data_IF_218573588879
#
_entry.id   IF_218573588879
#
_cell.length_a   1.000
_cell.length_b   1.000
_cell.length_c   1.000
_cell.angle_alpha   90.00
_cell.angle_beta   90.00
_cell.angle_gamma   90.00
#
_symmetry.space_group_name_H-M   'P 1'
#
loop_
_entity.id
_entity.type
_entity.pdbx_description
1 polymer ?
#
# COMPACT_ATOMS: atom_id res chain seq x y z
N UNK A 1 -3.17 -11.70 22.05
CA UNK A 1 -3.49 -10.53 21.08
C UNK A 1 -2.43 -10.75 19.61
N UNK A 2 -1.10 -10.88 19.45
CA UNK A 2 0.23 -10.63 18.62
C UNK A 2 -1.00 -12.24 18.15
N UNK A 3 -1.07 -13.14 18.17
CA UNK A 3 -1.57 -14.18 17.81
C UNK A 3 -3.18 -14.13 16.04
N UNK A 4 -4.04 -13.07 16.94
CA UNK A 4 -4.73 -12.90 16.43
C UNK A 4 -4.03 -11.47 15.63
N UNK A 5 -3.93 -10.68 15.65
CA UNK A 5 -3.36 -9.89 15.11
C UNK A 5 -2.55 -10.67 13.65
N UNK A 6 -1.70 -11.40 13.76
CA UNK A 6 -0.81 -12.79 13.09
C UNK A 6 -1.93 -13.32 11.99
N UNK A 7 -2.97 -13.36 12.71
CA UNK A 7 -3.95 -14.00 11.79
C UNK A 7 -4.84 -13.41 11.38
N UNK A 8 -5.52 -12.03 11.55
CA UNK A 8 -5.91 -11.13 10.92
C UNK A 8 -5.11 -10.54 9.51
N UNK A 9 -3.59 -10.18 9.49
CA UNK A 9 -2.39 -9.81 8.67
C UNK A 9 -2.76 -11.09 7.74
N UNK A 10 -2.43 -12.14 7.81
CA UNK A 10 -2.54 -13.46 6.87
C UNK A 10 -3.62 -13.32 6.27
N UNK A 11 -4.73 -13.09 6.73
CA UNK A 11 -5.90 -13.11 6.09
C UNK A 11 -5.97 -11.84 5.14
N UNK A 12 -5.56 -10.41 5.45
CA UNK A 12 -5.84 -9.74 4.74
C UNK A 12 -4.42 -9.61 3.38
N UNK A 13 -3.17 -9.88 3.84
CA UNK A 13 -2.42 -10.18 2.76
C UNK A 13 -2.65 -11.09 1.66
N UNK A 14 -3.35 -12.60 1.78
CA UNK A 14 -4.23 -13.48 0.77
C UNK A 14 -5.25 -13.03 0.16
N UNK A 15 -5.56 -11.59 0.67
CA UNK A 15 -7.04 -11.44 -0.27
C UNK A 15 -6.00 -11.15 -1.86
N UNK A 16 -7.14 -11.32 -2.91
CA UNK A 16 -6.43 -11.06 -4.31
C UNK A 16 -7.03 -9.63 -4.35
N UNK A 17 -7.81 -8.73 -4.01
CA UNK A 17 -7.73 -7.53 -4.21
C UNK A 17 -5.88 -6.68 -3.85
N UNK A 18 -5.56 -7.42 -2.55
CA UNK A 18 -4.24 -6.47 -2.22
C UNK A 18 -3.26 -7.42 -3.18
N UNK A 19 -3.29 -8.14 -3.40
CA UNK A 19 -2.20 -9.18 -4.49
C UNK A 19 -2.44 -8.24 -6.23
N UNK A 20 -3.43 -7.96 -6.29
CA UNK A 20 -4.05 -7.18 -7.95
C UNK A 20 -3.29 -6.04 -7.41
N UNK A 21 -3.57 -4.96 -6.53
CA UNK A 21 -3.23 -4.07 -6.07
C UNK A 21 -1.32 -3.66 -6.13
N UNK A 22 -0.80 -4.73 -5.43
CA UNK A 22 0.56 -4.66 -5.61
C UNK A 22 0.88 -4.86 -7.52
N UNK A 23 0.40 -5.55 -8.29
CA UNK A 23 0.95 -5.65 -9.52
C UNK A 23 0.34 -4.27 -10.28
N UNK A 24 -0.56 -3.78 -9.78
CA UNK A 24 -1.01 -2.62 -10.51
C UNK A 24 -0.54 -1.50 -10.19
N UNK A 25 0.03 -1.43 -9.42
CA UNK A 25 0.68 -0.30 -8.29
C UNK A 25 2.17 -0.26 -8.81
N UNK A 26 2.87 -1.43 -9.71
CA UNK A 26 4.28 -1.73 -10.34
C UNK A 26 3.93 -1.22 -11.82
N UNK A 27 2.50 -1.67 -12.53
CA UNK A 27 2.44 -1.29 -13.66
C UNK A 27 2.54 0.25 -13.97
N UNK A 28 1.79 0.69 -13.26
CA UNK A 28 1.31 2.19 -13.11
C UNK A 28 2.59 2.99 -13.04
N UNK A 29 3.62 2.77 -11.95
CA UNK A 29 5.31 3.31 -11.49
C UNK A 29 6.05 3.30 -12.97
N UNK A 30 5.61 2.36 -14.04
CA UNK A 30 6.44 1.73 -14.66
C UNK A 30 6.18 2.60 -16.02
N UNK A 31 4.97 2.73 -16.52
CA UNK A 31 3.85 3.52 -17.08
C UNK A 31 4.51 5.01 -17.30
N UNK A 32 4.50 5.62 -16.13
CA UNK A 32 4.80 6.95 -15.65
C UNK A 32 6.35 7.32 -15.79
N UNK A 33 7.60 6.29 -15.44
CA UNK A 33 8.77 6.36 -15.78
C UNK A 33 8.52 6.06 -17.47
N UNK A 34 8.24 5.54 -17.82
CA UNK A 34 8.63 5.73 -19.33
C UNK A 34 7.91 6.53 -20.05
N UNK A 35 6.07 6.87 -19.46
CA UNK A 35 5.78 8.81 -20.37
C UNK A 35 7.35 9.62 -19.41
N UNK A 36 7.53 10.16 -18.49
CA UNK A 36 8.39 11.17 -18.19
C UNK A 36 9.83 11.00 -18.71
N UNK A 37 10.05 9.52 -19.23
CA UNK A 37 11.53 9.59 -20.15
C UNK A 37 11.18 9.92 -21.51
N UNK A 38 10.29 10.04 -22.13
CA UNK A 38 9.71 10.52 -23.41
C UNK A 38 9.56 12.09 -24.06
N UNK A 39 8.85 12.40 -23.01
CA UNK A 39 8.74 13.53 -22.68
C UNK A 39 8.45 14.20 -21.54
N UNK A 40 9.80 14.91 -21.30
CA UNK A 40 10.56 16.11 -20.52
C UNK A 40 10.01 17.00 -20.13
N UNK A 41 9.03 17.24 -21.15
CA UNK A 41 9.05 18.86 -21.22
C UNK A 41 7.68 19.09 -20.48
N UNK A 42 7.09 17.77 -20.22
CA UNK A 42 5.71 18.08 -18.95
C UNK A 42 6.07 17.47 -17.72
N UNK A 43 7.07 16.84 -17.65
CA UNK A 43 7.13 16.20 -16.75
C UNK A 43 8.94 15.80 -16.11
N UNK A 44 9.55 16.45 -15.19
CA UNK A 44 10.65 16.16 -15.26
C UNK A 44 11.06 15.06 -14.54
N UNK A 45 12.21 14.04 -14.94
CA UNK A 45 12.61 12.90 -14.16
C UNK A 45 12.91 13.34 -13.08
N UNK A 46 13.72 14.34 -12.68
CA UNK A 46 14.07 14.49 -11.27
C UNK A 46 12.41 14.87 -10.26
N UNK A 47 11.81 15.59 -11.05
CA UNK A 47 10.35 15.52 -9.86
C UNK A 47 9.76 15.15 -9.58
N UNK A 48 9.53 13.78 -11.27
CA UNK A 48 8.98 12.66 -10.91
C UNK A 48 8.96 11.45 -10.04
N UNK A 49 10.70 11.64 -9.60
CA UNK A 49 11.17 10.83 -8.81
C UNK A 49 10.52 11.17 -7.17
N UNK A 50 11.21 12.68 -7.36
CA UNK A 50 10.29 13.16 -5.72
C UNK A 50 9.29 12.76 -5.51
N UNK A 51 8.34 13.15 -6.09
CA UNK A 51 6.92 12.42 -5.93
C UNK A 51 6.52 11.58 -6.03
N UNK A 52 7.64 10.28 -6.15
CA UNK A 52 7.79 8.43 -5.80
C UNK A 52 6.98 8.20 -7.27
N UNK A 53 6.49 9.15 -8.22
CA UNK A 53 6.07 8.64 -9.76
C UNK A 53 4.27 8.43 -9.17
N UNK A 54 4.13 9.43 -8.54
CA UNK A 54 2.49 10.15 -7.83
C UNK A 54 2.11 8.88 -7.47
N UNK A 55 2.40 7.37 -7.21
CA UNK A 55 1.64 6.16 -6.32
C UNK A 55 0.99 6.59 -5.21
N UNK A 56 1.44 7.92 -4.87
CA UNK A 56 0.78 8.32 -3.44
C UNK A 56 -1.06 8.00 -4.01
N UNK A 57 -1.34 8.83 -5.35
CA UNK A 57 -2.39 9.17 -5.16
C UNK A 57 -3.41 7.90 -5.43
N UNK A 58 -2.96 6.61 -6.00
CA UNK A 58 -4.07 5.25 -6.30
C UNK A 58 -3.65 4.56 -4.89
N UNK A 59 -2.58 4.67 -4.29
CA UNK A 59 -2.30 3.97 -2.64
C UNK A 59 -3.30 4.67 -1.81
N UNK A 60 -3.42 5.81 -1.34
CA UNK A 60 -4.05 6.25 -0.64
C UNK A 60 -5.78 5.77 -0.98
N UNK A 61 -6.26 6.21 -1.92
CA UNK A 61 -7.48 5.49 -2.72
C UNK A 61 -7.77 4.24 -2.02
N UNK A 62 -6.47 3.11 -2.67
CA UNK A 62 -6.99 1.93 -2.18
C UNK A 62 -6.64 1.43 -0.77
N UNK A 63 -6.24 2.42 0.19
CA UNK A 63 -6.38 2.03 1.76
C UNK A 63 -7.53 2.52 2.20
N UNK A 64 -7.90 3.29 1.39
CA UNK A 64 -9.48 3.91 2.33
C UNK A 64 -10.52 2.95 1.87
N UNK A 65 -10.56 2.35 0.39
CA UNK A 65 -11.36 1.26 -0.26
C UNK A 65 -11.12 -0.03 0.96
N UNK A 66 -9.63 -0.51 1.17
CA UNK A 66 -9.60 -1.55 1.89
C UNK A 66 -9.86 -1.82 3.18
N UNK A 67 -9.77 -0.33 4.10
CA UNK A 67 -10.37 -0.03 5.20
C UNK A 67 -11.50 -0.02 5.57
N UNK A 68 -12.45 0.33 4.40
CA UNK A 68 -13.94 0.26 4.60
C UNK A 68 -14.61 -1.11 3.65
N UNK A 69 -13.88 -1.88 3.87
CA UNK A 69 -14.63 -3.18 2.99
C UNK A 69 -14.19 -4.33 4.20
N UNK A 70 -12.85 -3.97 4.90
CA UNK A 70 -13.00 -4.71 5.80
C UNK A 70 -13.59 -4.77 6.71
N UNK A 71 -13.98 -3.23 7.71
CA UNK A 71 -15.00 -3.24 8.43
C UNK A 71 -16.11 -3.35 8.46
N UNK A 72 -16.92 -3.33 6.60
CA UNK A 72 -17.88 -3.69 6.63
C UNK A 72 -18.40 -5.36 6.27
N UNK A 73 -17.24 -6.28 6.00
CA UNK A 73 -17.10 -7.39 5.78
C UNK A 73 -17.58 -8.34 7.26
N UNK A 74 -17.30 -7.77 7.95
CA UNK A 74 -16.87 -8.35 9.59
C UNK A 74 -18.47 -7.68 10.20
N UNK A 75 -18.64 -6.34 9.90
CA UNK A 75 -20.35 -6.15 10.37
C UNK A 75 -21.11 -7.16 9.67
N UNK A 76 -21.51 -7.37 8.60
CA UNK A 76 -22.10 -8.15 7.61
C UNK A 76 -22.04 -9.33 8.02
N UNK A 77 -21.06 -9.96 8.14
CA UNK A 77 -20.71 -11.75 8.67
C UNK A 77 -21.07 -11.63 10.27
N UNK A 78 -21.57 -10.75 10.51
CA UNK A 78 -21.91 -11.14 12.28
C UNK A 78 -21.11 -11.82 13.03
N UNK A 79 -19.51 -12.25 12.30
CA UNK A 79 -18.44 -12.68 13.41
C UNK A 79 -17.86 -11.81 14.55
N UNK A 80 -17.95 -10.35 14.42
CA UNK A 80 -17.53 -9.33 15.26
C UNK A 80 -18.53 -10.20 16.64
N UNK A 81 -19.84 -10.48 16.51
CA UNK A 81 -20.77 -11.03 18.27
C UNK A 81 -20.02 -12.65 18.26
N UNK A 82 -19.62 -13.46 17.27
CA UNK A 82 -19.38 -14.59 17.28
C UNK A 82 -17.18 -14.48 18.25
N UNK A 83 -16.90 -13.53 17.85
CA UNK A 83 -15.78 -13.47 18.74
C UNK A 83 -15.49 -13.22 19.97
N UNK A 84 -16.26 -12.50 20.47
CA UNK A 84 -17.01 -11.68 21.48
C UNK A 84 -17.88 -12.82 22.55
N UNK A 85 -17.94 -14.17 21.90
CA UNK A 85 -18.64 -14.80 22.90
C UNK A 85 -17.84 -15.90 23.06
N UNK A 86 -16.58 -16.22 22.90
CA UNK A 86 -15.38 -16.81 22.54
C UNK A 86 -14.39 -16.77 23.72
N UNK A 87 -14.58 -15.74 24.33
CA UNK A 87 -13.78 -15.66 25.86
C UNK A 87 -12.31 -13.87 25.24
N UNK A 88 -12.75 -13.60 23.57
CA UNK A 88 -11.72 -12.28 23.82
C UNK A 88 -12.77 -10.84 24.14
N UNK A 89 -12.11 -9.91 25.02
CA UNK A 89 -12.87 -8.65 25.70
C UNK A 89 -12.79 -7.73 24.07
N UNK A 90 -13.99 -7.17 23.67
CA UNK A 90 -14.18 -6.26 22.82
C UNK A 90 -13.33 -4.81 22.55
N UNK A 91 -12.63 -4.98 23.28
CA UNK A 91 -10.94 -3.94 23.47
C UNK A 91 -10.19 -4.73 22.29
N UNK A 92 -10.34 -5.83 23.12
CA UNK A 92 -9.00 -6.18 22.36
C UNK A 92 -8.92 -7.05 20.42
N UNK A 93 -10.36 -7.33 20.47
CA UNK A 93 -10.38 -7.50 19.23
C UNK A 93 -10.33 -6.44 18.06
N UNK A 94 -11.45 -5.18 18.77
CA UNK A 94 -11.22 -3.97 17.95
C UNK A 94 -9.96 -3.39 17.85
N UNK A 95 -9.03 -3.49 18.99
CA UNK A 95 -7.37 -3.22 19.03
C UNK A 95 -6.66 -3.75 17.84
N UNK A 96 -6.93 -5.98 17.46
CA UNK A 96 -6.33 -6.34 16.32
C UNK A 96 -7.03 -5.82 15.07
N UNK A 97 -7.65 -5.63 14.77
CA UNK A 97 -8.38 -4.87 13.62
C UNK A 97 -7.60 -3.65 13.42
N UNK A 98 -7.58 -2.73 14.27
CA UNK A 98 -7.32 -1.57 13.90
C UNK A 98 -5.44 -1.78 13.39
N UNK A 99 -4.71 -2.27 14.30
CA UNK A 99 -3.25 -2.70 14.18
C UNK A 99 -3.04 -3.07 13.09
N UNK A 100 -4.02 -3.88 12.56
CA UNK A 100 -3.94 -5.44 11.14
C UNK A 100 -3.95 -4.28 9.94
N UNK A 101 -4.66 -3.09 9.96
CA UNK A 101 -5.08 -2.00 8.96
C UNK A 101 -3.81 -0.97 8.66
N UNK A 102 -3.24 -0.79 10.07
CA UNK A 102 -2.24 0.41 10.52
C UNK A 102 -0.80 -0.81 9.43
N UNK A 103 -0.69 -1.60 9.88
CA UNK A 103 0.48 -2.14 9.80
C UNK A 103 0.47 -2.65 8.05
N UNK A 104 -0.62 -3.04 7.72
CA UNK A 104 -1.15 -3.24 6.30
C UNK A 104 -0.16 -1.70 5.05
N UNK A 105 -1.04 -0.63 5.92
CA UNK A 105 -0.79 0.83 5.76
C UNK A 105 1.03 0.79 5.64
N UNK A 106 1.34 0.50 6.50
CA UNK A 106 2.82 0.96 6.46
C UNK A 106 3.64 -0.13 5.72
N UNK A 107 2.88 -1.64 5.11
CA UNK A 107 3.83 -1.90 4.05
C UNK A 107 3.17 -1.91 2.85
N UNK A 108 2.24 -1.98 2.57
CA UNK A 108 2.14 -0.48 1.29
C UNK A 108 3.06 0.64 1.11
N UNK A 109 2.91 1.21 2.05
CA UNK A 109 4.15 2.70 2.05
C UNK A 109 5.61 2.14 1.73
N UNK A 110 5.64 1.67 2.45
CA UNK A 110 6.93 0.56 2.06
C UNK A 110 7.67 0.03 0.78
N UNK A 111 6.55 -0.89 0.12
CA UNK A 111 6.55 -1.21 -1.19
C UNK A 111 6.25 -0.45 -1.96
N UNK A 112 5.67 0.94 -2.23
CA UNK A 112 5.87 1.57 -3.52
C UNK A 112 7.30 2.45 -3.42
N UNK A 113 7.61 2.47 -2.32
CA UNK A 113 9.25 3.36 -1.97
C UNK A 113 10.29 2.76 -2.55
N UNK A 114 10.06 1.50 -2.13
CA UNK A 114 11.14 0.13 -3.09
C UNK A 114 10.93 0.05 -4.58
N UNK A 115 9.79 0.00 -4.95
CA UNK A 115 9.48 0.25 -6.64
C UNK A 115 10.20 1.23 -6.88
N UNK A 116 9.95 2.44 -6.46
CA UNK A 116 9.92 3.56 -7.07
C UNK A 116 11.73 3.42 -6.99
N UNK A 117 12.38 3.66 -5.81
CA UNK A 117 13.92 3.18 -5.76
C UNK A 117 14.22 1.90 -6.92
N UNK A 118 13.84 1.12 -7.39
CA UNK A 118 14.18 -0.09 -7.92
C UNK A 118 14.17 0.96 -9.26
N UNK A 119 12.84 1.95 -9.62
CA UNK A 119 12.78 1.84 -11.17
C UNK A 119 14.01 3.18 -11.41
N UNK A 120 13.85 3.76 -10.12
CA UNK A 120 15.55 4.99 -10.58
C UNK A 120 16.78 4.30 -10.85
N UNK A 121 17.04 2.97 -10.22
CA UNK A 121 17.87 2.54 -10.83
C UNK A 121 18.40 2.04 -11.93
N UNK A 122 16.70 1.12 -12.59
CA UNK A 122 16.66 0.96 -13.90
C UNK A 122 17.21 1.79 -15.01
N UNK A 123 16.08 2.46 -14.80
CA UNK A 123 15.79 3.60 -15.46
C UNK A 123 16.74 4.82 -15.90
N UNK A 124 17.57 5.89 -15.05
CA UNK A 124 17.87 6.84 -14.29
C UNK A 124 19.57 6.51 -13.90
N UNK A 125 19.87 5.47 -14.64
CA UNK A 125 21.09 4.66 -14.11
C UNK A 125 22.66 6.17 -14.12
N UNK A 126 22.11 6.61 -14.98
CA UNK A 126 22.86 7.60 -16.09
C UNK A 126 23.18 9.00 -15.42
N UNK A 127 21.52 9.71 -14.57
CA UNK A 127 21.52 11.05 -14.20
C UNK A 127 22.59 11.17 -13.13
N UNK A 128 23.51 11.66 -13.66
CA UNK A 128 24.15 12.56 -12.07
C UNK A 128 23.59 12.91 -11.05
N UNK A 129 24.04 12.79 -9.90
CA UNK A 129 23.92 13.04 -8.90
C UNK A 129 24.76 14.85 -8.78
N UNK A 130 24.87 15.50 -9.50
CA UNK A 130 25.00 16.75 -9.46
C UNK A 130 24.10 17.67 -10.61
N UNK A 131 23.63 19.10 -9.71
CA UNK A 131 23.93 19.80 -8.45
C UNK A 131 22.88 21.25 -9.19
N UNK A 132 21.86 21.58 -7.97
CA UNK A 132 21.57 23.16 -7.97
C UNK A 132 21.00 23.05 -6.70
N UNK A 133 21.18 23.62 -5.29
CA UNK A 133 22.13 24.66 -5.16
C UNK A 133 20.81 25.81 -5.28
#
# INVERSE_FOLDING_TARGET
>A
MITLVRQELYKLSKQRPVRLFFGFLLLFQVILAVYTARYPQFLTSHDSFINGFYAYIPTTFFLIAIGSTHLTIERQAGTLRLLLYRQYSRTTVLLSKWLSILILSISVYLDFNVVGLIIKLLFFRNLPLKSAL
#
